data_IF_144322417019
#
_entry.id   IF_144322417019
#
_cell.length_a   1.000
_cell.length_b   1.000
_cell.length_c   1.000
_cell.angle_alpha   90.00
_cell.angle_beta   90.00
_cell.angle_gamma   90.00
#
_symmetry.space_group_name_H-M   'P 1'
#
loop_
_entity.id
_entity.type
_entity.pdbx_description
1 polymer ?
#
# COMPACT_ATOMS: atom_id res chain seq x y z
N UNK A 1 8.70 24.42 -13.97
CA UNK A 1 8.25 23.25 -13.49
C UNK A 1 9.46 22.32 -13.62
N UNK A 2 9.84 21.23 -11.93
CA UNK A 2 10.53 20.81 -11.95
C UNK A 2 10.52 19.46 -12.67
N UNK A 3 11.17 18.39 -13.16
CA UNK A 3 10.89 17.20 -13.46
C UNK A 3 10.40 16.39 -12.72
N UNK A 4 10.64 16.16 -11.61
CA UNK A 4 9.88 15.59 -10.57
C UNK A 4 8.55 15.51 -10.28
N UNK A 5 7.80 17.81 -10.60
CA UNK A 5 6.60 18.23 -10.40
C UNK A 5 5.85 17.55 -11.44
N UNK A 6 6.69 17.78 -13.12
CA UNK A 6 6.11 17.08 -14.37
C UNK A 6 5.92 15.74 -14.24
N UNK A 7 6.64 14.72 -14.13
CA UNK A 7 6.13 13.15 -13.42
C UNK A 7 4.90 12.75 -12.61
N UNK A 8 4.93 13.43 -11.40
CA UNK A 8 4.23 13.60 -10.40
C UNK A 8 2.64 13.71 -11.12
N UNK A 9 2.53 14.79 -12.00
CA UNK A 9 1.43 15.40 -12.34
C UNK A 9 0.66 14.94 -13.92
N UNK A 10 1.90 14.20 -14.41
CA UNK A 10 1.95 12.81 -15.23
C UNK A 10 1.17 11.76 -14.57
N UNK A 11 1.46 11.30 -13.64
CA UNK A 11 1.61 10.17 -12.99
C UNK A 11 0.43 10.37 -12.46
N UNK A 12 -0.24 11.14 -11.61
CA UNK A 12 -1.42 11.40 -10.77
C UNK A 12 -2.92 11.52 -12.36
N UNK A 13 -2.35 11.93 -13.21
CA UNK A 13 -3.72 12.12 -14.44
C UNK A 13 -3.45 10.59 -15.10
N UNK A 14 -2.18 10.06 -14.58
CA UNK A 14 -2.81 8.14 -15.03
C UNK A 14 -3.61 7.66 -14.59
N UNK A 15 -3.25 7.69 -13.02
CA UNK A 15 -3.81 7.04 -12.05
C UNK A 15 -5.50 7.68 -12.30
N UNK A 16 -6.07 8.39 -13.03
CA UNK A 16 -7.06 9.24 -12.58
C UNK A 16 -7.64 8.31 -13.94
N UNK A 17 -7.11 8.21 -15.21
CA UNK A 17 -7.44 7.48 -15.73
C UNK A 17 -7.86 6.31 -16.11
N UNK A 18 -6.52 5.27 -15.22
CA UNK A 18 -6.72 4.33 -14.79
C UNK A 18 -8.08 3.57 -14.27
N UNK A 19 -7.95 4.46 -12.94
CA UNK A 19 -9.42 4.46 -11.76
C UNK A 19 -10.71 5.11 -12.55
N UNK A 20 -10.80 5.76 -13.90
CA UNK A 20 -11.98 6.01 -14.78
C UNK A 20 -12.35 4.88 -15.39
N UNK A 21 -11.26 4.16 -16.04
CA UNK A 21 -11.42 2.90 -16.74
C UNK A 21 -12.00 1.67 -15.85
N UNK A 22 -11.43 2.09 -14.70
CA UNK A 22 -11.78 0.86 -13.37
C UNK A 22 -13.28 0.57 -13.22
N UNK A 23 -13.74 2.04 -13.47
CA UNK A 23 -15.26 2.33 -12.76
C UNK A 23 -16.38 2.35 -14.26
N UNK A 24 -15.73 1.91 -15.09
CA UNK A 24 -15.94 1.82 -16.09
C UNK A 24 -17.31 3.22 -16.48
N UNK A 25 -16.59 4.31 -16.38
CA UNK A 25 -17.32 5.51 -17.02
C UNK A 25 -16.90 6.06 -18.16
N UNK A 26 -16.10 5.31 -19.27
CA UNK A 26 -16.01 5.06 -20.31
C UNK A 26 -17.26 3.70 -21.36
N UNK A 27 -17.81 3.05 -20.06
CA UNK A 27 -18.36 1.93 -20.99
C UNK A 27 -19.93 2.75 -21.15
N UNK A 28 -20.97 2.78 -22.55
CA UNK A 28 -21.64 3.30 -22.35
C UNK A 28 -22.72 2.48 -22.36
N UNK A 29 -22.50 1.06 -21.48
CA UNK A 29 -23.69 0.40 -21.12
C UNK A 29 -24.22 0.38 -19.79
N UNK A 30 -25.78 1.36 -19.91
CA UNK A 30 -26.30 1.74 -18.48
C UNK A 30 -27.29 0.78 -17.77
N UNK A 31 -26.85 -0.89 -18.25
CA UNK A 31 -27.83 -1.68 -17.92
C UNK A 31 -27.01 -3.12 -17.28
N UNK A 32 -25.80 -3.18 -16.80
CA UNK A 32 -25.61 -4.11 -16.14
C UNK A 32 -25.67 -3.95 -15.12
N UNK A 33 -26.48 -4.96 -14.29
CA UNK A 33 -26.68 -5.05 -12.77
C UNK A 33 -25.43 -5.34 -11.99
N UNK A 34 -25.10 -5.14 -11.19
CA UNK A 34 -23.96 -5.47 -10.41
C UNK A 34 -23.95 -6.96 -9.96
N UNK A 35 -23.41 -7.51 -10.82
CA UNK A 35 -22.95 -9.16 -10.38
C UNK A 35 -21.67 -8.62 -10.14
N UNK A 36 -21.40 -9.34 -8.88
CA UNK A 36 -20.18 -9.66 -7.69
C UNK A 36 -18.92 -9.33 -9.47
N UNK A 37 -17.92 -8.91 -8.86
CA UNK A 37 -17.04 -9.41 -9.87
C UNK A 37 -16.64 -10.68 -9.93
N UNK A 38 -16.82 -11.68 -10.73
CA UNK A 38 -16.27 -13.19 -10.65
C UNK A 38 -14.86 -13.04 -10.73
N UNK A 39 -14.82 -14.31 -10.06
CA UNK A 39 -12.97 -14.52 -9.57
C UNK A 39 -12.20 -14.81 -11.00
N UNK A 40 -12.90 -15.18 -12.09
CA UNK A 40 -12.22 -14.84 -13.67
C UNK A 40 -11.63 -13.23 -13.63
N UNK A 41 -12.47 -12.63 -13.58
CA UNK A 41 -12.65 -11.18 -14.05
C UNK A 41 -11.65 -10.29 -12.80
N UNK A 42 -11.65 -10.81 -11.63
CA UNK A 42 -10.97 -10.24 -10.58
C UNK A 42 -9.55 -10.62 -10.79
N UNK A 43 -9.17 -12.06 -10.81
CA UNK A 43 -8.16 -12.43 -11.22
C UNK A 43 -7.69 -11.78 -13.11
N UNK A 44 -8.19 -11.82 -13.58
CA UNK A 44 -7.58 -10.29 -14.85
C UNK A 44 -7.45 -9.10 -14.50
N UNK A 45 -7.90 -8.98 -13.78
CA UNK A 45 -7.82 -7.16 -13.30
C UNK A 45 -6.70 -7.31 -12.61
N UNK A 46 -6.34 -8.17 -11.90
CA UNK A 46 -4.87 -8.13 -11.10
C UNK A 46 -3.96 -8.90 -11.81
N UNK A 47 -3.93 -9.78 -13.00
CA UNK A 47 -2.74 -9.65 -13.71
C UNK A 47 -2.76 -8.32 -14.96
N UNK A 48 -4.06 -7.52 -14.51
CA UNK A 48 -3.45 -6.25 -15.86
C UNK A 48 -2.70 -5.38 -14.72
N UNK A 49 -2.99 -4.97 -13.16
CA UNK A 49 -2.75 -3.81 -12.65
C UNK A 49 -0.94 -4.44 -12.14
N UNK A 50 -0.36 -5.81 -12.18
CA UNK A 50 0.58 -6.10 -12.16
C UNK A 50 1.54 -6.06 -13.60
N UNK A 51 1.34 -6.39 -14.42
CA UNK A 51 1.58 -5.98 -15.94
C UNK A 51 1.64 -4.31 -16.06
N UNK A 52 0.85 -3.85 -15.40
CA UNK A 52 0.98 -2.24 -15.67
C UNK A 52 2.11 -1.59 -14.33
N UNK A 53 2.34 -2.44 -13.58
CA UNK A 53 3.50 -1.83 -12.45
C UNK A 53 4.42 -2.33 -13.50
N UNK A 54 4.63 -3.64 -14.06
CA UNK A 54 6.22 -4.31 -14.58
C UNK A 54 6.17 -3.45 -15.75
N UNK A 55 5.25 -2.97 -16.42
CA UNK A 55 5.89 -1.50 -17.78
C UNK A 55 6.54 -0.38 -16.91
N UNK A 56 5.86 0.45 -15.75
CA UNK A 56 6.66 1.11 -15.47
C UNK A 56 8.01 0.68 -14.55
N UNK A 57 7.65 -0.64 -14.10
CA UNK A 57 9.76 -0.64 -13.48
C UNK A 57 10.56 -0.67 -14.87
N UNK A 58 9.84 -1.23 -16.31
CA UNK A 58 10.50 -1.06 -17.58
C UNK A 58 11.42 0.29 -17.78
N UNK A 59 10.29 1.25 -17.68
CA UNK A 59 10.40 2.63 -17.71
C UNK A 59 11.48 3.23 -16.83
N UNK A 60 11.74 2.59 -15.60
CA UNK A 60 12.62 3.18 -14.38
C UNK A 60 13.88 2.92 -15.12
N UNK A 61 13.90 1.38 -15.57
CA UNK A 61 15.12 0.71 -15.96
C UNK A 61 15.46 1.75 -17.61
N UNK A 62 14.97 2.24 -18.21
CA UNK A 62 15.38 2.98 -19.17
C UNK A 62 15.49 3.91 -19.09
N UNK A 63 14.13 5.08 -18.69
CA UNK A 63 14.37 6.49 -18.29
C UNK A 63 14.25 7.41 -17.02
N UNK A 64 14.69 6.29 -15.88
CA UNK A 64 14.66 6.38 -14.30
C UNK A 64 15.45 7.84 -14.16
N UNK A 65 16.24 8.20 -14.72
CA UNK A 65 17.33 9.26 -14.51
C UNK A 65 16.33 10.73 -15.10
N UNK A 66 15.63 10.46 -15.92
CA UNK A 66 14.70 11.99 -16.16
C UNK A 66 13.58 12.28 -15.45
N UNK A 67 13.49 11.37 -14.15
CA UNK A 67 12.51 11.58 -12.81
C UNK A 67 13.76 12.73 -12.06
N UNK A 68 14.42 12.40 -11.89
CA UNK A 68 15.25 13.94 -10.95
C UNK A 68 15.86 14.94 -12.36
N UNK A 69 15.39 14.72 -13.36
CA UNK A 69 16.09 15.26 -14.76
C UNK A 69 17.93 15.33 -14.86
N UNK A 70 18.33 13.80 -14.41
CA UNK A 70 19.95 13.92 -14.38
C UNK A 70 20.22 14.36 -15.90
N UNK A 71 21.12 15.42 -16.26
CA UNK A 71 21.83 15.60 -16.85
C UNK A 71 23.59 15.83 -17.15
N UNK A 72 23.89 15.72 -16.03
CA UNK A 72 25.41 15.59 -15.63
C UNK A 72 25.72 14.80 -14.49
N UNK A 73 27.09 14.42 -13.79
CA UNK A 73 27.57 13.45 -13.20
C UNK A 73 27.35 14.76 -11.85
N UNK A 74 27.76 15.84 -11.92
CA UNK A 74 27.41 15.82 -10.67
C UNK A 74 26.30 16.27 -9.97
N UNK A 75 24.84 16.52 -10.90
CA UNK A 75 23.61 16.58 -10.48
C UNK A 75 23.68 15.12 -10.11
N UNK A 76 23.69 13.86 -10.87
CA UNK A 76 23.61 12.36 -10.28
C UNK A 76 24.12 12.06 -9.30
N UNK A 77 25.68 12.73 -8.67
CA UNK A 77 26.17 12.43 -7.19
C UNK A 77 25.22 12.89 -6.37
N UNK A 78 24.62 14.15 -6.70
CA UNK A 78 23.62 15.16 -5.77
C UNK A 78 22.65 14.05 -5.46
N UNK A 79 21.88 13.88 -6.68
CA UNK A 79 20.59 13.04 -5.95
C UNK A 79 20.58 11.71 -5.55
N UNK A 80 21.92 11.04 -5.93
CA UNK A 80 22.64 9.73 -5.05
C UNK A 80 22.56 9.90 -3.75
N UNK A 81 23.22 11.28 -3.55
CA UNK A 81 23.80 11.55 -1.99
C UNK A 81 22.45 12.02 -0.81
N UNK A 82 21.45 13.08 -1.94
CA UNK A 82 20.07 13.28 -1.12
C UNK A 82 19.49 12.14 -0.76
N UNK A 83 19.15 11.36 -1.87
CA UNK A 83 18.45 9.92 -1.52
C UNK A 83 19.34 8.68 -1.18
N UNK A 84 20.63 8.91 -1.05
CA UNK A 84 21.15 7.48 -0.15
C UNK A 84 20.74 6.45 -0.82
N UNK A 85 20.86 6.63 -2.03
CA UNK A 85 21.09 5.29 -2.90
C UNK A 85 22.52 4.43 -3.19
N UNK A 86 22.16 2.79 -2.47
CA UNK A 86 23.16 2.17 -2.51
C UNK A 86 24.10 1.58 -3.23
N UNK A 87 24.49 2.78 -4.41
CA UNK A 87 25.22 2.55 -5.45
C UNK A 87 26.66 3.16 -5.73
N UNK A 88 27.43 3.07 -6.50
CA UNK A 88 28.60 3.82 -7.04
C UNK A 88 28.86 4.29 -8.16
N UNK A 89 29.24 5.59 -8.26
CA UNK A 89 29.19 6.13 -9.23
C UNK A 89 30.27 6.29 -9.83
N UNK A 90 30.63 6.27 -11.33
CA UNK A 90 31.70 5.94 -12.00
C UNK A 90 32.61 7.27 -12.82
N UNK A 91 33.51 7.55 -12.15
CA UNK A 91 33.86 9.29 -12.18
C UNK A 91 34.33 9.37 -13.77
N UNK A 92 33.73 10.04 -14.42
CA UNK A 92 33.95 10.80 -16.12
C UNK A 92 33.27 9.93 -16.74
N UNK A 93 32.30 8.85 -16.48
CA UNK A 93 31.32 8.31 -17.07
C UNK A 93 30.01 7.68 -16.80
N UNK A 94 29.52 9.47 -17.79
CA UNK A 94 27.58 9.55 -17.31
C UNK A 94 27.20 8.30 -17.46
N UNK A 95 27.54 8.09 -18.77
CA UNK A 95 25.96 6.88 -19.66
C UNK A 95 26.40 5.58 -18.55
N UNK A 96 27.16 5.33 -17.93
CA UNK A 96 27.34 4.08 -17.20
C UNK A 96 26.95 4.35 -15.75
N UNK A 97 26.94 4.74 -15.85
CA UNK A 97 26.44 5.92 -14.02
C UNK A 97 24.86 5.84 -14.32
N UNK A 98 24.28 6.54 -15.20
CA UNK A 98 22.69 6.66 -15.44
C UNK A 98 22.18 5.23 -15.28
N UNK A 99 23.00 4.62 -16.42
CA UNK A 99 21.94 3.20 -16.00
C UNK A 99 22.68 2.22 -14.89
N UNK A 100 23.26 2.31 -14.23
CA UNK A 100 23.74 1.91 -12.48
C UNK A 100 22.38 2.50 -12.05
N UNK A 101 22.10 3.99 -11.73
CA UNK A 101 21.32 4.76 -11.13
C UNK A 101 19.73 3.84 -11.69
N UNK A 102 19.56 4.12 -13.25
CA UNK A 102 18.07 3.38 -13.46
C UNK A 102 17.79 1.95 -12.60
N UNK A 103 18.72 0.95 -13.00
CA UNK A 103 19.10 -0.02 -12.47
C UNK A 103 18.47 -0.18 -10.95
N UNK A 104 19.21 0.49 -9.87
CA UNK A 104 18.88 0.50 -9.04
C UNK A 104 17.55 0.92 -8.27
N UNK A 105 17.28 2.41 -9.28
CA UNK A 105 15.82 2.96 -9.17
C UNK A 105 14.62 1.90 -9.34
N UNK A 106 14.60 1.36 -10.16
CA UNK A 106 13.92 -0.06 -10.49
C UNK A 106 13.83 -0.95 -9.81
N UNK A 107 14.75 -0.97 -8.48
CA UNK A 107 14.92 -2.61 -7.62
C UNK A 107 14.77 -1.94 -6.48
N UNK A 108 14.54 -0.48 -6.44
CA UNK A 108 13.88 0.15 -4.80
C UNK A 108 12.36 0.07 -5.42
N UNK A 109 11.82 0.45 -6.35
CA UNK A 109 10.65 0.60 -6.68
C UNK A 109 9.80 -0.56 -6.82
N UNK A 110 10.66 -2.03 -7.00
CA UNK A 110 9.75 -3.31 -7.60
C UNK A 110 9.94 -3.85 -5.82
N UNK A 111 11.48 -3.92 -5.05
CA UNK A 111 11.39 -3.88 -3.82
C UNK A 111 10.39 -3.06 -2.85
N UNK A 112 9.68 -2.13 -3.43
CA UNK A 112 8.67 -1.66 -2.81
C UNK A 112 7.60 -1.75 -2.95
N UNK A 113 7.49 -1.75 -4.43
CA UNK A 113 5.84 -2.56 -4.50
C UNK A 113 5.45 -3.82 -4.13
N UNK A 114 6.35 -4.57 -4.02
CA UNK A 114 6.58 -6.02 -3.29
C UNK A 114 6.03 -5.55 -2.02
N UNK A 115 6.88 -5.34 -0.96
CA UNK A 115 6.43 -4.99 0.64
C UNK A 115 4.98 -3.94 0.69
N UNK A 116 4.67 -3.10 -0.30
CA UNK A 116 3.38 -2.41 -0.17
C UNK A 116 1.96 -3.71 -0.20
N UNK A 117 2.43 -4.41 -1.67
CA UNK A 117 1.68 -5.29 -2.23
C UNK A 117 1.45 -6.59 -1.00
N UNK A 118 2.85 -6.59 -0.60
CA UNK A 118 2.01 -7.55 0.34
C UNK A 118 1.45 -7.47 1.63
N UNK A 119 1.90 -5.98 1.93
CA UNK A 119 1.23 -5.25 3.32
C UNK A 119 -0.02 -4.96 3.10
N UNK A 120 -0.25 -4.57 1.95
CA UNK A 120 -1.72 -4.44 1.15
C UNK A 120 -2.95 -5.58 1.41
N UNK A 121 -2.33 -7.04 2.01
CA UNK A 121 -3.30 -7.81 1.88
C UNK A 121 -3.43 -7.67 3.40
N UNK A 122 -3.08 -7.57 4.34
CA UNK A 122 -3.45 -7.39 5.85
C UNK A 122 -4.83 -6.40 5.87
N UNK A 123 -4.40 -5.10 5.06
CA UNK A 123 -5.30 -4.40 4.63
C UNK A 123 -6.77 -4.88 4.01
N UNK A 124 -6.86 -5.47 3.22
CA UNK A 124 -8.13 -6.59 2.48
C UNK A 124 -8.59 -7.08 4.36
N UNK A 125 -7.82 -7.86 4.72
CA UNK A 125 -8.44 -8.27 6.06
C UNK A 125 -9.40 -7.78 6.50
N UNK A 126 -8.81 -6.61 7.22
CA UNK A 126 -9.39 -5.57 8.04
C UNK A 126 -10.49 -5.13 7.22
N UNK A 127 -10.46 -4.94 6.48
CA UNK A 127 -11.64 -4.30 5.36
C UNK A 127 -12.84 -5.33 5.18
N UNK A 128 -12.51 -6.27 5.35
CA UNK A 128 -13.55 -7.45 5.37
C UNK A 128 -14.12 -7.70 6.50
N UNK A 129 -13.46 -7.47 7.88
CA UNK A 129 -13.78 -7.68 8.98
C UNK A 129 -14.86 -6.63 9.03
N UNK A 130 -13.97 -5.28 8.80
CA UNK A 130 -15.30 -4.33 8.82
C UNK A 130 -16.40 -4.21 8.45
N UNK A 131 -16.38 -5.02 6.66
CA UNK A 131 -17.81 -5.04 6.17
C UNK A 131 -18.50 -6.16 6.54
N UNK A 132 -17.83 -6.74 7.48
CA UNK A 132 -19.01 -8.02 8.09
C UNK A 132 -19.53 -7.77 9.47
N UNK A 133 -18.38 -6.80 10.35
CA UNK A 133 -19.08 -6.40 11.85
C UNK A 133 -20.08 -5.25 11.31
N UNK A 134 -20.16 -4.43 10.21
CA UNK A 134 -20.91 -3.90 9.78
C UNK A 134 -22.41 -3.85 9.24
N UNK A 135 -22.12 -5.56 8.62
CA UNK A 135 -23.18 -5.92 8.14
C UNK A 135 -23.66 -5.26 6.52
N UNK A 136 -22.26 -4.62 5.76
CA UNK A 136 -22.76 -4.20 4.45
C UNK A 136 -22.83 -5.15 3.56
N UNK A 137 -23.72 -4.93 2.83
CA UNK A 137 -24.43 -5.28 1.55
C UNK A 137 -23.18 -5.82 0.62
N UNK A 138 -23.07 -6.93 -0.01
CA UNK A 138 -21.90 -7.03 -0.95
C UNK A 138 -22.27 -6.47 -2.64
N UNK A 139 -22.86 -6.22 -2.31
CA UNK A 139 -24.07 -4.69 -3.61
C UNK A 139 -22.93 -3.41 -3.45
N UNK A 140 -23.00 -2.86 -1.88
CA UNK A 140 -22.17 -2.15 -1.87
C UNK A 140 -20.72 -1.95 -1.22
N UNK A 141 -19.65 -2.99 -1.85
CA UNK A 141 -18.53 -3.11 -1.39
C UNK A 141 -17.50 -2.55 -2.24
N UNK A 142 -18.01 -2.69 -3.82
CA UNK A 142 -17.67 -2.08 -4.59
C UNK A 142 -17.64 0.01 -4.54
N UNK A 143 -18.35 0.31 -4.25
CA UNK A 143 -19.11 1.47 -4.10
C UNK A 143 -17.80 2.17 -2.98
N UNK A 144 -17.37 1.37 -1.31
CA UNK A 144 -16.68 1.65 -0.63
C UNK A 144 -15.28 1.68 -1.11
N UNK A 145 -14.79 0.16 -1.70
CA UNK A 145 -13.77 0.36 -1.71
C UNK A 145 -13.32 1.33 -2.45
N UNK A 146 -13.86 1.53 -4.03
CA UNK A 146 -13.40 2.81 -5.02
C UNK A 146 -13.17 4.37 -4.32
N UNK A 147 -14.35 4.66 -3.26
CA UNK A 147 -13.71 5.82 -2.76
C UNK A 147 -12.68 5.79 -1.42
N UNK A 148 -12.40 4.52 -1.07
CA UNK A 148 -11.77 4.13 -0.29
C UNK A 148 -10.08 4.14 -1.05
N UNK A 149 -9.90 3.88 -1.81
CA UNK A 149 -8.98 3.65 -2.99
C UNK A 149 -8.42 4.92 -3.33
N UNK A 150 -9.06 5.88 -3.28
CA UNK A 150 -9.24 7.25 -4.27
C UNK A 150 -8.74 8.05 -2.68
N UNK A 151 -9.17 7.82 -1.68
CA UNK A 151 -9.03 8.75 -0.16
C UNK A 151 -7.81 7.83 -0.03
N UNK A 152 -7.45 6.65 0.31
CA UNK A 152 -6.01 6.29 0.54
C UNK A 152 -4.73 6.80 -0.40
N UNK A 153 -5.69 6.95 -1.70
CA UNK A 153 -3.98 7.82 -2.91
C UNK A 153 -3.48 8.86 -1.82
N UNK A 154 -4.89 9.90 -1.78
CA UNK A 154 -4.44 10.92 -1.24
C UNK A 154 -3.73 11.02 0.14
N UNK A 155 -3.92 10.16 0.86
CA UNK A 155 -4.00 10.22 2.30
C UNK A 155 -2.18 9.85 2.30
N UNK A 156 -1.71 8.78 1.13
CA UNK A 156 -0.53 8.40 1.41
C UNK A 156 0.35 9.24 0.70
N UNK A 157 -0.12 10.11 -0.08
CA UNK A 157 0.77 11.00 -1.21
C UNK A 157 1.03 12.00 0.45
N UNK A 158 -0.11 12.60 1.49
CA UNK A 158 0.50 13.22 2.33
C UNK A 158 1.39 12.70 2.92
N UNK A 159 1.09 11.49 3.84
CA UNK A 159 2.03 10.61 4.51
C UNK A 159 2.81 10.96 4.47
N UNK A 160 3.13 10.08 2.85
CA UNK A 160 4.76 10.17 2.22
C UNK A 160 5.97 11.36 2.33
N UNK A 161 5.17 12.02 1.42
CA UNK A 161 5.91 13.22 2.07
C UNK A 161 6.38 14.17 3.01
N UNK A 162 5.38 13.90 4.05
CA UNK A 162 5.72 14.23 5.44
C UNK A 162 6.41 13.00 6.08
N UNK A 163 6.65 12.04 5.65
CA UNK A 163 6.94 11.32 6.05
C UNK A 163 8.77 11.28 5.53
N UNK A 164 9.12 11.74 4.44
CA UNK A 164 10.75 12.37 3.86
C UNK A 164 10.45 13.68 3.95
N UNK A 165 10.05 14.38 4.33
CA UNK A 165 10.27 15.43 5.28
C UNK A 165 11.17 15.37 6.71
N UNK A 166 10.10 14.32 7.64
CA UNK A 166 10.29 14.27 8.92
C UNK A 166 11.82 13.18 8.70
N UNK A 167 12.28 12.84 7.51
CA UNK A 167 13.92 11.39 7.64
C UNK A 167 14.79 12.70 7.35
N UNK A 168 14.67 13.85 6.63
CA UNK A 168 15.34 14.71 5.76
C UNK A 168 16.34 15.73 7.48
N UNK A 169 14.86 15.87 8.01
CA UNK A 169 15.20 16.91 8.94
C UNK A 169 15.86 15.87 10.45
N UNK A 170 15.01 15.08 10.54
CA UNK A 170 15.49 14.12 12.13
C UNK A 170 16.00 12.80 11.63
N UNK A 171 17.66 12.64 10.99
CA UNK A 171 18.01 11.46 11.15
C UNK A 171 17.49 10.08 12.36
N UNK A 172 17.69 10.66 13.88
CA UNK A 172 16.76 9.70 14.39
C UNK A 172 15.73 9.15 14.29
N UNK A 173 14.85 9.61 13.43
CA UNK A 173 13.52 9.06 13.30
C UNK A 173 13.24 7.81 13.03
N UNK A 174 14.18 7.08 12.07
CA UNK A 174 14.70 6.17 11.51
C UNK A 174 14.92 5.03 12.47
N UNK A 175 15.82 5.17 13.75
CA UNK A 175 15.68 4.29 15.02
C UNK A 175 14.11 4.50 15.58
N UNK A 176 13.45 5.56 15.55
CA UNK A 176 11.90 5.39 16.33
C UNK A 176 10.78 4.60 15.09
N UNK A 177 11.16 4.63 13.74
CA UNK A 177 10.27 4.08 12.84
C UNK A 177 10.77 2.57 13.19
N UNK A 178 12.60 2.35 12.65
CA UNK A 178 12.62 0.94 13.24
C UNK A 178 12.22 0.27 14.25
N UNK A 179 12.44 0.91 15.84
CA UNK A 179 11.89 0.10 16.95
C UNK A 179 10.16 0.10 17.23
N UNK A 180 9.39 0.94 16.30
CA UNK A 180 8.39 0.83 15.89
C UNK A 180 7.95 -0.58 15.57
N UNK A 181 8.34 -0.44 14.61
CA UNK A 181 8.15 -1.67 13.46
C UNK A 181 8.51 -3.15 14.21
N UNK A 182 9.59 -2.92 14.89
CA UNK A 182 9.60 -3.97 15.76
C UNK A 182 8.75 -4.43 16.79
N UNK A 183 8.12 -3.94 17.32
CA UNK A 183 7.40 -3.34 18.24
C UNK A 183 5.90 -3.82 17.62
N UNK A 184 5.56 -3.31 16.29
CA UNK A 184 4.45 -4.19 15.71
C UNK A 184 4.23 -5.29 15.17
N UNK A 185 5.41 -5.99 14.36
CA UNK A 185 5.70 -7.33 14.28
C UNK A 185 6.02 -8.11 15.75
N UNK A 186 6.64 -8.09 16.61
CA UNK A 186 6.85 -9.19 17.90
C UNK A 186 5.02 -9.25 18.11
N UNK A 187 4.41 -8.04 18.38
CA UNK A 187 2.87 -7.68 18.78
C UNK A 187 1.80 -8.64 18.38
N UNK A 188 1.94 -8.29 16.77
CA UNK A 188 1.43 -9.11 15.85
C UNK A 188 1.85 -10.75 15.96
N UNK A 189 3.03 -11.16 16.04
CA UNK A 189 3.17 -12.48 16.59
C UNK A 189 2.71 -13.07 17.82
N UNK A 190 2.74 -12.31 19.02
CA UNK A 190 2.11 -12.62 19.88
C UNK A 190 0.90 -12.50 20.70
N UNK A 191 0.28 -11.71 19.23
CA UNK A 191 -1.42 -11.52 19.50
C UNK A 191 -2.17 -13.56 19.14
N UNK A 192 -2.84 -13.45 20.03
CA UNK A 192 -3.67 -14.59 19.90
C UNK A 192 -5.30 -14.42 18.95
N UNK A 193 -5.24 -14.99 18.06
CA UNK A 193 -6.51 -15.33 16.90
C UNK A 193 -7.55 -15.47 17.79
N UNK A 194 -7.88 -15.30 18.77
CA UNK A 194 -8.89 -15.16 19.48
C UNK A 194 -10.05 -13.84 19.09
N UNK A 195 -11.18 -14.05 18.36
CA UNK A 195 -12.23 -12.86 18.41
C UNK A 195 -11.93 -11.28 17.85
N UNK A 196 -11.29 -11.16 16.81
CA UNK A 196 -11.19 -9.75 15.97
C UNK A 196 -12.87 -9.32 15.64
N UNK A 197 -13.76 -9.49 16.64
CA UNK A 197 -14.81 -8.95 16.19
C UNK A 197 -14.89 -7.75 17.00
N UNK A 198 -15.17 -6.94 15.47
CA UNK A 198 -15.78 -5.61 15.60
C UNK A 198 -16.96 -5.28 16.78
N UNK A 199 -16.80 -4.85 18.07
CA UNK A 199 -18.13 -3.87 18.10
C UNK A 199 -18.47 -2.59 17.71
N UNK A 200 -19.54 -2.99 16.71
CA UNK A 200 -19.60 -1.77 16.27
C UNK A 200 -20.42 -0.19 16.43
N UNK A 201 -20.63 -0.64 17.73
CA UNK A 201 -21.33 0.30 18.81
C UNK A 201 -20.17 1.16 19.45
N UNK A 202 -19.24 0.47 20.04
CA UNK A 202 -18.17 0.93 20.71
C UNK A 202 -16.98 1.02 19.98
N UNK A 203 -17.11 0.82 18.52
CA UNK A 203 -15.88 1.58 17.50
C UNK A 203 -15.51 2.81 18.03
N UNK A 204 -14.33 3.61 18.32
CA UNK A 204 -13.84 4.63 18.57
C UNK A 204 -14.66 5.77 17.57
N UNK A 205 -14.30 5.31 15.92
CA UNK A 205 -15.00 6.31 15.14
C UNK A 205 -16.17 6.66 14.91
N UNK A 206 -17.10 5.49 15.41
CA UNK A 206 -18.35 5.05 15.60
C UNK A 206 -18.70 6.70 16.21
N UNK A 207 -18.60 6.20 17.73
CA UNK A 207 -18.75 7.06 18.83
C UNK A 207 -18.59 8.43 18.69
N UNK A 208 -17.48 8.61 17.64
CA UNK A 208 -16.72 10.00 17.53
C UNK A 208 -17.83 10.91 16.49
N UNK A 209 -18.40 9.84 15.42
CA UNK A 209 -18.95 10.23 14.19
C UNK A 209 -20.71 10.42 14.69
N UNK A 210 -20.95 9.60 16.06
CA UNK A 210 -22.27 10.19 16.55
C UNK A 210 -22.07 11.24 17.20
N UNK A 211 -21.18 11.43 18.08
CA UNK A 211 -21.13 12.67 18.66
C UNK A 211 -21.23 13.61 18.07
N UNK A 212 -20.32 14.13 16.90
CA UNK A 212 -20.63 15.19 16.50
C UNK A 212 -21.03 15.34 14.87
N UNK A 213 -21.64 14.33 14.16
CA UNK A 213 -22.52 14.12 13.17
C UNK A 213 -23.98 14.04 12.76
N UNK A 214 -24.88 14.21 12.57
CA UNK A 214 -26.10 13.19 12.25
C UNK A 214 -26.32 12.38 11.83
N UNK A 215 -25.96 11.06 12.50
CA UNK A 215 -25.95 9.67 11.52
C UNK A 215 -27.20 9.16 11.68
N UNK A 216 -27.46 8.46 10.44
CA UNK A 216 -28.76 7.86 10.03
C UNK A 216 -28.50 6.48 11.03
N UNK A 217 -29.39 5.66 11.10
CA UNK A 217 -29.35 4.22 12.06
C UNK A 217 -29.66 3.20 11.19
N UNK A 218 -29.84 3.45 9.63
CA UNK A 218 -30.32 2.09 8.73
C UNK A 218 -29.17 2.48 7.39
N UNK A 219 -29.10 1.96 6.64
CA UNK A 219 -28.78 1.62 5.42
C UNK A 219 -29.82 2.20 4.34
N UNK A 220 -29.45 2.84 3.45
CA UNK A 220 -30.40 3.60 2.61
C UNK A 220 -29.36 3.16 1.19
N UNK A 221 -29.90 1.96 0.76
CA UNK A 221 -29.35 1.62 -0.46
C UNK A 221 -27.61 1.77 -0.87
N UNK A 222 -27.37 2.40 -1.59
CA UNK A 222 -25.61 2.91 -2.04
C UNK A 222 -25.44 3.95 -1.41
N UNK A 223 -26.18 5.02 -0.81
CA UNK A 223 -26.34 6.26 -0.34
C UNK A 223 -25.44 6.71 0.65
N UNK A 224 -23.97 7.58 0.28
CA UNK A 224 -23.84 7.87 1.66
C UNK A 224 -24.16 8.91 2.24
N UNK A 225 -24.63 9.70 1.84
CA UNK A 225 -25.90 11.06 2.79
C UNK A 225 -27.41 10.46 1.93
N UNK A 226 -27.98 11.09 3.23
CA UNK A 226 -29.88 11.29 2.62
C UNK A 226 -29.97 12.26 3.38
N UNK A 227 -31.29 12.92 2.89
CA UNK A 227 -32.06 13.88 3.50
C UNK A 227 -33.19 13.55 4.32
N UNK A 228 -32.67 13.43 5.48
CA UNK A 228 -34.41 13.03 6.45
C UNK A 228 -34.50 14.12 7.17
N UNK A 229 -35.84 14.26 7.41
CA UNK A 229 -36.22 15.11 8.43
C UNK A 229 -35.77 17.03 7.95
N UNK A 230 -35.77 17.17 7.21
CA UNK A 230 -34.85 18.39 6.14
C UNK A 230 -33.42 18.44 6.59
N UNK A 231 -33.07 17.90 7.25
CA UNK A 231 -31.66 17.89 7.46
C UNK A 231 -30.43 16.73 6.69
N UNK A 232 -29.38 16.99 6.27
CA UNK A 232 -28.89 15.79 5.60
C UNK A 232 -27.78 15.19 7.04
N UNK A 233 -28.31 13.70 7.24
CA UNK A 233 -27.37 12.91 7.42
C UNK A 233 -26.52 11.67 7.22
N UNK A 234 -25.82 11.29 7.55
CA UNK A 234 -24.84 10.80 7.43
C UNK A 234 -25.31 9.09 7.08
N UNK A 235 -25.11 8.46 6.30
CA UNK A 235 -25.29 6.95 6.70
C UNK A 235 -24.55 6.10 7.22
N UNK A 236 -24.94 4.88 7.24
CA UNK A 236 -24.05 3.61 8.38
C UNK A 236 -22.54 3.34 6.95
N UNK A 237 -22.95 3.47 5.68
CA UNK A 237 -22.00 3.40 4.73
C UNK A 237 -21.13 3.84 4.63
N UNK A 238 -21.54 5.77 4.54
CA UNK A 238 -19.80 6.62 4.88
C UNK A 238 -19.28 6.20 6.02
N UNK A 239 -20.06 5.95 7.12
CA UNK A 239 -19.09 5.24 8.82
C UNK A 239 -18.25 4.63 8.48
N UNK A 240 -18.70 3.17 7.59
CA UNK A 240 -17.78 2.02 7.23
C UNK A 240 -16.80 2.67 6.21
N UNK A 241 -16.82 3.63 5.46
CA UNK A 241 -15.66 4.10 4.82
C UNK A 241 -14.75 5.35 5.03
N UNK A 242 -15.21 6.16 6.22
CA UNK A 242 -14.41 6.69 6.98
C UNK A 242 -13.54 5.66 7.71
N UNK A 243 -14.18 4.65 8.39
CA UNK A 243 -13.31 3.80 9.21
C UNK A 243 -12.68 2.81 7.98
N UNK A 244 -12.56 2.62 7.23
CA UNK A 244 -11.94 2.20 6.22
C UNK A 244 -10.59 3.28 6.18
N UNK A 245 -10.68 4.10 5.97
CA UNK A 245 -9.77 5.56 5.10
C UNK A 245 -9.11 5.67 6.67
N UNK A 246 -9.52 5.88 7.96
CA UNK A 246 -8.87 5.43 9.18
C UNK A 246 -7.85 4.47 9.80
N UNK A 247 -8.56 3.54 9.02
CA UNK A 247 -7.78 2.04 9.16
C UNK A 247 -6.83 1.77 8.16
N UNK A 248 -6.44 2.41 6.60
CA UNK A 248 -5.39 2.32 5.70
C UNK A 248 -4.31 3.28 6.98
N UNK A 249 -5.05 4.61 7.29
CA UNK A 249 -4.19 5.22 7.71
C UNK A 249 -2.98 5.06 8.93
N UNK A 250 -4.08 3.94 9.64
CA UNK A 250 -3.29 3.64 10.47
C UNK A 250 -1.81 2.32 10.38
N UNK A 251 -2.32 1.71 9.30
CA UNK A 251 -1.81 0.83 8.59
C UNK A 251 -0.25 1.60 7.58
N UNK A 252 -0.62 2.82 7.30
CA UNK A 252 0.31 3.14 6.72
C UNK A 252 1.64 3.74 7.69
N UNK A 253 1.22 3.97 8.74
CA UNK A 253 2.22 4.05 10.16
C UNK A 253 3.42 3.25 10.25
N UNK A 254 2.51 1.89 9.65
CA UNK A 254 3.99 0.44 10.17
C UNK A 254 4.37 0.45 8.16
N UNK A 255 3.99 0.71 7.02
CA UNK A 255 4.00 0.45 5.64
C UNK A 255 5.25 1.67 5.06
N UNK A 256 4.96 2.48 5.55
CA UNK A 256 5.69 3.94 5.05
C UNK A 256 7.15 3.93 5.29
N UNK A 257 7.11 4.05 6.96
CA UNK A 257 8.63 3.72 7.42
C UNK A 257 9.25 2.37 6.74
N UNK A 258 8.46 1.79 6.67
CA UNK A 258 9.11 -0.22 5.81
C UNK A 258 9.40 0.30 4.68
N UNK A 259 9.01 1.12 3.69
CA UNK A 259 9.02 1.62 2.61
C UNK A 259 10.26 2.40 2.56
N UNK A 260 10.52 3.49 3.11
CA UNK A 260 11.66 4.05 3.73
C UNK A 260 13.02 3.10 4.04
N UNK A 261 12.87 2.23 4.46
CA UNK A 261 14.13 1.38 4.75
C UNK A 261 14.72 1.01 3.17
N UNK A 262 14.09 0.86 2.07
CA UNK A 262 14.26 0.54 1.60
C UNK A 262 15.13 1.34 0.06
N UNK A 263 14.59 2.97 0.13
CA UNK A 263 14.59 3.97 -0.40
C UNK A 263 14.71 4.80 0.01
N UNK A 264 15.47 6.52 0.46
CA UNK A 264 15.16 7.00 0.68
C UNK A 264 14.45 8.71 -0.50
N UNK A 265 13.95 7.92 -2.08
CA UNK A 265 13.51 8.76 -2.64
C UNK A 265 11.56 8.90 -2.46
N UNK A 266 11.12 10.01 -2.07
CA UNK A 266 10.01 9.98 -2.23
C UNK A 266 8.78 9.54 -3.27
N UNK A 267 9.54 9.66 -4.47
CA UNK A 267 8.74 9.67 -5.64
C UNK A 267 8.43 8.18 -6.02
N UNK A 268 9.41 7.51 -5.50
CA UNK A 268 9.68 5.78 -5.74
C UNK A 268 8.96 5.38 -4.30
N UNK A 269 9.20 5.92 -3.12
CA UNK A 269 8.07 5.22 -2.73
C UNK A 269 6.46 5.67 -2.97
N UNK A 270 6.12 7.16 -3.13
CA UNK A 270 4.42 6.89 -3.77
C UNK A 270 4.25 6.02 -4.53
N UNK A 271 5.36 5.89 -6.18
CA UNK A 271 4.98 5.49 -7.37
C UNK A 271 4.45 3.89 -6.86
N UNK A 272 5.58 3.19 -6.02
CA UNK A 272 5.82 1.54 -5.95
C UNK A 272 4.20 1.34 -5.10
N UNK A 273 3.99 2.57 -4.15
CA UNK A 273 2.60 2.33 -3.30
C UNK A 273 1.43 2.49 -3.90
N UNK A 274 1.49 3.56 -4.77
CA UNK A 274 0.25 3.51 -5.96
C UNK A 274 -0.25 3.00 -6.37
N UNK A 275 0.95 1.84 -7.34
CA UNK A 275 0.73 0.51 -7.99
C UNK A 275 0.13 -0.63 -6.94
N UNK A 276 0.31 -0.41 -6.08
CA UNK A 276 0.58 -1.86 -5.25
C UNK A 276 -1.27 -1.28 -4.71
N UNK A 277 -1.92 -0.20 -4.28
CA UNK A 277 -3.22 0.15 -4.16
C UNK A 277 -4.41 -0.11 -4.90
N UNK A 278 -3.52 -0.05 -6.17
CA UNK A 278 -4.77 0.18 -7.75
C UNK A 278 -5.25 -1.37 -7.41
N UNK A 279 -4.41 -2.21 -7.03
CA UNK A 279 -4.74 -3.48 -7.20
C UNK A 279 -5.63 -4.43 -6.05
N UNK A 280 -5.53 -3.49 -5.49
CA UNK A 280 -6.73 -4.31 -3.86
C UNK A 280 -7.76 -4.63 -4.28
N UNK A 281 -8.45 -3.53 -5.45
CA UNK A 281 -9.79 -3.75 -5.73
C UNK A 281 -10.03 -5.38 -6.40
N UNK A 282 -9.42 -5.71 -6.99
CA UNK A 282 -9.22 -6.84 -7.56
C UNK A 282 -8.42 -8.31 -6.62
N UNK A 283 -7.65 -7.64 -5.57
CA UNK A 283 -7.42 -8.63 -5.55
C UNK A 283 -8.10 -8.68 -3.93
N UNK A 284 -8.99 -8.02 -3.31
CA UNK A 284 -10.31 -8.20 -2.75
C UNK A 284 -11.44 -8.77 -2.36
N UNK A 285 -11.52 -9.09 -4.28
CA UNK A 285 -12.61 -9.89 -4.74
C UNK A 285 -11.78 -11.68 -5.02
N UNK A 286 -10.55 -11.51 -5.48
CA UNK A 286 -9.99 -13.01 -5.03
C UNK A 286 -9.84 -13.45 -3.83
N UNK A 287 -9.40 -12.60 -2.87
CA UNK A 287 -8.99 -12.90 -1.44
C UNK A 287 -10.09 -13.38 -0.43
N UNK A 288 -11.55 -12.50 -0.33
CA UNK A 288 -12.33 -12.99 0.38
C UNK A 288 -13.20 -14.11 -0.20
N UNK A 289 -12.94 -14.49 -1.01
CA UNK A 289 -13.55 -15.70 -1.15
C UNK A 289 -12.78 -17.29 -0.80
N UNK A 290 -11.04 -17.07 -0.35
CA UNK A 290 -9.94 -17.45 0.03
C UNK A 290 -9.59 -17.39 0.92
N UNK A 291 -10.10 -16.24 1.71
CA UNK A 291 -9.51 -15.65 3.30
C UNK A 291 -8.99 -17.31 4.30
N UNK A 292 -9.90 -17.85 4.02
CA UNK A 292 -9.75 -19.25 4.95
C UNK A 292 -8.35 -19.69 5.21
N UNK A 293 -7.72 -19.77 3.97
CA UNK A 293 -6.76 -20.44 3.29
C UNK A 293 -5.44 -19.98 3.61
N UNK A 294 -5.73 -18.91 4.34
CA UNK A 294 -4.59 -17.67 4.67
C UNK A 294 -3.64 -17.89 6.21
N UNK A 295 -3.85 -18.65 6.61
CA UNK A 295 -3.89 -19.15 8.43
C UNK A 295 -2.25 -18.59 8.28
N UNK A 296 -1.33 -18.57 7.99
CA UNK A 296 0.38 -18.15 8.55
C UNK A 296 0.56 -17.15 7.77
N UNK A 297 -0.19 -16.23 7.09
CA UNK A 297 -0.44 -15.29 6.31
C UNK A 297 0.15 -14.01 7.44
N UNK A 298 -0.60 -13.57 8.67
CA UNK A 298 -0.68 -12.93 9.70
C UNK A 298 1.38 -12.90 10.26
N UNK A 299 1.69 -14.28 10.47
CA UNK A 299 2.68 -14.68 10.19
C UNK A 299 4.20 -14.35 9.95
N UNK A 300 3.59 -14.45 8.64
CA UNK A 300 4.47 -14.35 7.65
C UNK A 300 5.25 -12.61 7.80
N UNK A 301 3.51 -11.60 8.17
CA UNK A 301 3.96 -10.42 8.09
C UNK A 301 4.56 -9.55 9.25
N UNK A 302 4.16 -10.81 10.11
CA UNK A 302 4.76 -10.04 11.20
C UNK A 302 6.40 -10.39 11.62
N UNK A 303 7.17 -11.38 10.37
CA UNK A 303 8.37 -11.63 10.46
C UNK A 303 8.91 -10.64 9.95
N UNK A 304 7.99 -10.75 8.25
CA UNK A 304 8.55 -9.22 7.38
C UNK A 304 8.84 -7.81 8.13
N UNK A 305 7.65 -7.48 9.22
CA UNK A 305 7.82 -6.29 9.73
C UNK A 305 8.77 -5.88 10.77
N UNK A 306 9.03 -7.34 11.42
CA UNK A 306 10.02 -7.58 12.21
C UNK A 306 11.33 -7.43 12.16
N UNK A 307 11.64 -7.62 10.79
CA UNK A 307 12.73 -8.04 9.65
C UNK A 307 13.16 -6.83 9.40
N UNK A 308 11.85 -5.95 8.67
CA UNK A 308 12.41 -4.61 7.86
C UNK A 308 12.51 -3.53 9.33
N UNK A 309 12.37 -3.56 10.42
CA UNK A 309 12.52 -2.91 11.71
C UNK A 309 13.70 -3.47 12.12
N UNK A 310 14.35 -4.14 12.45
CA UNK A 310 15.78 -4.77 12.81
C UNK A 310 16.55 -3.92 11.65
N UNK A 311 16.15 -4.26 10.32
CA UNK A 311 16.66 -3.92 9.52
C UNK A 311 17.27 -1.98 9.19
N UNK A 312 15.94 -1.48 9.73
CA UNK A 312 16.24 -0.12 10.12
C UNK A 312 17.06 0.46 11.19
N UNK A 313 16.94 -0.22 12.52
CA UNK A 313 18.21 -0.38 13.72
C UNK A 313 19.34 -0.59 13.16
N UNK A 314 19.84 -1.58 12.88
CA UNK A 314 21.13 -2.19 12.33
C UNK A 314 21.45 -1.37 11.10
N UNK A 315 20.86 -0.01 10.45
CA UNK A 315 21.73 0.26 9.06
C UNK A 315 22.48 0.35 9.12
N UNK A 316 23.46 1.61 10.05
CA UNK A 316 24.44 1.13 9.79
C UNK A 316 26.08 0.04 10.18
N UNK A 317 25.51 -1.06 10.69
CA UNK A 317 26.51 -2.67 10.36
C UNK A 317 25.93 -2.71 9.07
N UNK A 318 24.76 -3.45 8.61
CA UNK A 318 24.85 -3.61 7.46
C UNK A 318 24.86 -3.11 6.20
N UNK A 319 25.16 -1.75 6.17
CA UNK A 319 25.88 -1.57 4.71
C UNK A 319 27.41 -1.18 5.27
N UNK A 320 28.05 -1.47 6.10
CA UNK A 320 29.38 -2.36 6.34
C UNK A 320 29.39 -3.41 5.85
N UNK A 321 28.67 -4.54 6.16
CA UNK A 321 28.32 -5.47 5.89
C UNK A 321 28.32 -5.69 4.47
N UNK A 322 27.79 -4.62 3.60
CA UNK A 322 27.31 -4.69 2.11
C UNK A 322 26.14 -5.38 1.74
N UNK A 323 25.10 -4.80 2.60
CA UNK A 323 23.60 -5.46 2.77
C UNK A 323 23.27 -4.28 1.77
N UNK A 324 22.74 -5.32 0.29
CA UNK A 324 22.10 -4.43 -0.80
C UNK A 324 20.64 -4.81 -0.64
N UNK A 325 20.08 -3.63 -1.34
CA UNK A 325 18.61 -3.66 -1.86
C UNK A 325 18.30 -5.36 -2.04
N UNK A 326 18.72 -5.76 -3.03
CA UNK A 326 18.82 -7.18 -3.74
C UNK A 326 18.89 -7.94 -2.38
N UNK A 327 19.45 -8.11 -1.59
CA UNK A 327 19.45 -9.10 -0.14
C UNK A 327 18.11 -9.04 0.69
N UNK A 328 17.74 -7.27 0.62
CA UNK A 328 16.24 -6.84 1.25
C UNK A 328 15.47 -7.73 0.32
N UNK A 329 15.12 -7.66 -1.04
CA UNK A 329 13.85 -8.39 -2.28
C UNK A 329 13.94 -9.81 -1.65
N UNK A 330 14.86 -10.23 -1.85
CA UNK A 330 15.74 -11.60 -1.58
C UNK A 330 14.68 -12.63 -0.59
N UNK A 331 14.93 -11.64 1.16
CA UNK A 331 14.57 -12.04 1.89
C UNK A 331 12.84 -11.63 2.44
N UNK A 332 12.25 -10.59 1.59
CA UNK A 332 11.11 -10.43 1.73
C UNK A 332 10.22 -11.21 1.08
N UNK A 333 10.55 -11.39 -0.10
CA UNK A 333 10.03 -12.92 -1.08
C UNK A 333 10.11 -13.93 -0.60
N UNK A 334 11.23 -14.31 0.12
CA UNK A 334 11.30 -15.51 0.63
C UNK A 334 10.22 -15.49 1.78
N UNK A 335 10.28 -14.73 2.53
CA UNK A 335 8.80 -14.88 4.06
C UNK A 335 7.77 -15.04 3.04
N UNK A 336 7.62 -14.07 2.30
CA UNK A 336 5.83 -14.01 1.79
C UNK A 336 5.96 -15.89 0.85
N UNK A 337 6.91 -16.21 0.29
CA UNK A 337 6.47 -17.19 -0.17
C UNK A 337 6.35 -18.45 0.74
N UNK A 338 7.21 -18.25 1.68
CA UNK A 338 6.88 -19.25 2.55
C UNK A 338 5.67 -19.63 3.20
N UNK A 339 5.36 -18.37 3.98
CA UNK A 339 4.01 -18.07 4.69
C UNK A 339 2.92 -18.60 3.26
N UNK A 340 2.88 -18.51 2.56
CA UNK A 340 1.85 -19.04 1.09
C UNK A 340 1.64 -20.40 0.86
N UNK A 341 3.13 -20.50 0.94
CA UNK A 341 3.05 -22.05 0.72
C UNK A 341 2.55 -22.71 1.80
N UNK A 342 3.26 -22.57 2.79
CA UNK A 342 2.47 -23.44 4.29
C UNK A 342 1.46 -23.44 4.15
N UNK A 343 0.94 -21.83 4.18
CA UNK A 343 -0.55 -21.49 4.24
C UNK A 343 -1.78 -22.72 3.26
N UNK A 344 -0.91 -23.20 2.24
CA UNK A 344 -1.45 -24.35 1.07
C UNK A 344 -1.83 -25.45 1.57
N UNK A 345 -0.60 -25.93 2.74
CA UNK A 345 -0.91 -27.07 3.09
C UNK A 345 -1.65 -27.51 3.93
N UNK A 346 -2.15 -28.31 3.75
CA UNK A 346 -4.04 -28.77 4.48
C UNK A 346 -3.79 -28.97 5.92
N UNK A 347 -4.05 -28.68 7.18
CA UNK A 347 -3.66 -29.03 8.32
C UNK A 347 -3.83 -30.68 8.29
N UNK A 348 -3.12 -31.80 8.95
CA UNK A 348 -3.34 -32.62 8.96
C UNK A 348 -4.46 -32.72 10.22
N UNK A 349 -5.53 -32.83 10.14
CA UNK A 349 -6.88 -33.40 10.93
C UNK A 349 -5.80 -34.23 12.15
N UNK A 350 -6.01 -33.73 13.01
CA UNK A 350 -5.06 -34.25 14.79
C UNK A 350 -6.38 -35.10 15.06
N UNK A 351 -6.50 -36.28 14.72
CA UNK A 351 -8.00 -36.70 15.47
C UNK A 351 -7.96 -36.89 16.93
#
# INVERSE_FOLDING_TARGET
MTNETIFLLGFLIFIGIVMALDLGVLSKSKNKKTEGVSFKKALLMSIFVVCLSMVFYSILLGFGHQLHGIDSIEKLENIVHKHRHPIKIIPNDLETSIQIYNQNLGLEYLTGYVVEYALSVDNIFVIVLIFTAFGVEKRNYHRVLFWGILGAVVMRFMFIFIGAALIERFAWIMYVFGAFLVFTGIKMFLSKEEEESIDTEKHPVVKFANKYFKVHNQFVGNKFFVNIDGGKKMTPLFLVLIIIEFTDLIFAVDSIPAIFSVTKDPYIVFFSNIFAIIGLRSMFFLLAGIIDKFRFLKIGLAVLLTFIGAKMLLHHQLDELGFTTTHSLIIIVSILAVSILASLIPARKTN
#
